data_IF_878839224948
#
_entry.id   IF_878839224948
#
_cell.length_a   1.000
_cell.length_b   1.000
_cell.length_c   1.000
_cell.angle_alpha   90.00
_cell.angle_beta   90.00
_cell.angle_gamma   90.00
#
_symmetry.space_group_name_H-M   'P 1'
#
loop_
_entity.id
_entity.type
_entity.pdbx_description
1 polymer ?
#
# COMPACT_ATOMS: atom_id res chain seq x y z
N UNK A 1 -21.17 -39.40 -59.12
CA UNK A 1 -19.70 -39.40 -58.29
C UNK A 1 -18.79 -38.19 -58.66
N UNK A 2 -18.31 -37.30 -58.44
CA UNK A 2 -17.67 -37.73 -57.43
C UNK A 2 -17.10 -36.46 -56.07
N UNK A 3 -17.42 -36.66 -54.89
CA UNK A 3 -17.36 -35.49 -53.98
C UNK A 3 -15.92 -34.98 -53.88
N UNK A 4 -15.39 -33.98 -54.02
CA UNK A 4 -13.54 -33.17 -53.44
C UNK A 4 -14.25 -32.32 -52.20
N UNK A 5 -13.67 -33.09 -51.74
CA UNK A 5 -13.19 -32.80 -49.81
C UNK A 5 -12.81 -31.86 -49.86
N UNK A 6 -12.86 -31.03 -48.23
CA UNK A 6 -12.21 -29.90 -48.11
C UNK A 6 -11.09 -30.09 -47.71
N UNK A 7 -10.20 -28.81 -48.18
CA UNK A 7 -8.75 -28.82 -47.70
C UNK A 7 -8.67 -28.92 -46.45
N UNK A 8 -7.56 -29.47 -45.81
CA UNK A 8 -7.63 -29.54 -44.77
C UNK A 8 -7.65 -27.83 -43.54
N UNK A 9 -8.26 -28.37 -42.98
CA UNK A 9 -7.99 -27.28 -41.45
C UNK A 9 -6.60 -27.50 -41.08
N UNK A 10 -6.09 -26.45 -41.48
CA UNK A 10 -5.03 -25.79 -40.61
C UNK A 10 -4.72 -25.43 -39.16
N UNK A 11 -4.85 -26.71 -38.42
CA UNK A 11 -4.90 -26.47 -36.80
C UNK A 11 -3.66 -25.02 -36.57
N UNK A 12 -4.28 -23.87 -36.24
CA UNK A 12 -3.98 -22.54 -36.01
C UNK A 12 -2.69 -23.73 -34.78
N UNK A 13 -1.41 -23.12 -34.69
CA UNK A 13 -0.79 -23.45 -33.49
C UNK A 13 -1.68 -23.31 -32.29
N UNK A 14 -1.38 -23.61 -31.08
CA UNK A 14 -2.18 -23.04 -29.70
C UNK A 14 -1.81 -21.95 -29.44
N UNK A 15 -2.74 -20.94 -28.87
CA UNK A 15 -2.08 -19.49 -28.70
C UNK A 15 -1.04 -19.48 -27.93
N UNK A 16 0.18 -19.14 -28.22
CA UNK A 16 1.39 -18.99 -27.26
C UNK A 16 0.56 -18.34 -25.48
N UNK A 17 1.28 -18.84 -24.75
CA UNK A 17 0.57 -18.73 -23.65
C UNK A 17 0.93 -17.62 -23.01
N UNK A 18 0.26 -16.39 -22.89
CA UNK A 18 0.68 -15.50 -22.41
C UNK A 18 1.29 -14.95 -20.88
N UNK A 19 2.13 -14.60 -20.78
CA UNK A 19 3.28 -14.64 -19.84
C UNK A 19 2.68 -13.41 -18.72
N UNK A 20 2.56 -12.54 -19.28
CA UNK A 20 2.21 -11.28 -18.17
C UNK A 20 0.88 -11.14 -17.54
N UNK A 21 -0.11 -12.56 -18.39
CA UNK A 21 -1.53 -12.67 -17.60
C UNK A 21 -1.39 -13.95 -17.15
N UNK A 22 -0.33 -14.80 -17.18
CA UNK A 22 -0.05 -15.69 -15.76
C UNK A 22 1.06 -15.03 -14.57
N UNK A 23 1.20 -14.37 -14.80
CA UNK A 23 2.29 -13.57 -13.62
C UNK A 23 1.49 -12.76 -13.16
N UNK A 24 0.65 -12.14 -13.86
CA UNK A 24 -0.64 -10.94 -13.14
C UNK A 24 -1.03 -11.75 -12.31
N UNK A 25 -1.80 -13.00 -12.87
CA UNK A 25 -3.09 -13.98 -11.83
C UNK A 25 -2.28 -14.51 -10.79
N UNK A 26 -0.86 -14.77 -10.94
CA UNK A 26 -0.42 -15.18 -9.56
C UNK A 26 -0.11 -14.52 -8.78
N UNK A 27 0.34 -13.22 -9.12
CA UNK A 27 0.85 -12.27 -8.20
C UNK A 27 -0.62 -12.05 -7.34
N UNK A 28 -1.65 -11.72 -8.03
CA UNK A 28 -2.98 -11.45 -7.55
C UNK A 28 -3.07 -11.94 -6.93
N UNK A 29 -3.56 -13.39 -7.08
CA UNK A 29 -3.77 -14.58 -6.36
C UNK A 29 -3.04 -14.45 -4.96
N UNK A 30 -1.98 -14.47 -4.87
CA UNK A 30 -0.87 -14.60 -3.52
C UNK A 30 -1.18 -13.43 -2.93
N UNK A 31 -1.19 -12.54 -3.22
CA UNK A 31 -1.23 -10.99 -3.17
C UNK A 31 -2.84 -11.07 -2.01
N UNK A 32 -3.89 -11.74 -3.06
CA UNK A 32 -5.05 -12.11 -2.37
C UNK A 32 -5.19 -12.86 -0.64
N UNK A 33 -4.54 -14.08 -0.90
CA UNK A 33 -4.50 -15.18 0.19
C UNK A 33 -3.21 -13.80 1.54
N UNK A 34 -2.71 -13.62 1.20
CA UNK A 34 -1.82 -12.92 2.25
C UNK A 34 -2.87 -11.77 2.41
N UNK A 35 -3.63 -10.92 1.97
CA UNK A 35 -3.97 -9.96 2.38
C UNK A 35 -5.48 -10.30 3.30
N UNK A 36 -6.20 -11.65 2.91
CA UNK A 36 -7.10 -12.21 3.78
C UNK A 36 -6.37 -13.11 4.72
N UNK A 37 -5.11 -13.90 4.96
CA UNK A 37 -4.54 -14.28 5.65
C UNK A 37 -4.74 -13.24 7.13
N UNK A 38 -4.25 -12.12 6.57
CA UNK A 38 -3.77 -10.74 7.60
C UNK A 38 -5.31 -10.58 8.18
N UNK A 39 -6.69 -10.57 7.15
CA UNK A 39 -7.88 -10.12 7.54
C UNK A 39 -8.29 -11.34 9.07
N UNK A 40 -7.93 -12.44 8.69
CA UNK A 40 -8.05 -13.33 9.64
C UNK A 40 -7.56 -13.58 10.75
N UNK A 41 -6.07 -12.97 11.03
CA UNK A 41 -5.23 -12.79 12.14
C UNK A 41 -5.67 -11.55 12.77
N UNK A 42 -5.62 -10.63 12.04
CA UNK A 42 -6.14 -9.45 12.50
C UNK A 42 -7.77 -9.62 13.18
N UNK A 43 -8.54 -10.10 12.86
CA UNK A 43 -9.79 -10.46 13.12
C UNK A 43 -10.00 -11.18 14.50
N UNK A 44 -9.20 -12.32 14.69
CA UNK A 44 -9.10 -13.41 15.72
C UNK A 44 -7.87 -12.61 16.99
N UNK A 45 -7.04 -11.89 16.53
CA UNK A 45 -6.63 -10.71 17.30
C UNK A 45 -7.79 -9.91 17.94
N UNK A 46 -7.88 -9.06 17.01
CA UNK A 46 -9.37 -7.44 18.10
C UNK A 46 -10.74 -8.92 18.54
N UNK A 47 -10.76 -10.45 18.49
CA UNK A 47 -11.77 -10.27 19.18
C UNK A 47 -11.36 -11.27 20.38
N UNK A 48 -9.83 -11.76 20.54
CA UNK A 48 -9.02 -12.29 21.93
C UNK A 48 -8.75 -10.87 21.98
N UNK A 49 -8.49 -9.81 22.17
CA UNK A 49 -8.02 -8.75 22.38
C UNK A 49 -9.55 -8.15 23.56
N UNK A 50 -10.83 -8.25 22.90
CA UNK A 50 -11.88 -7.96 23.25
C UNK A 50 -12.24 -8.53 24.53
N UNK A 51 -11.73 -9.86 24.30
CA UNK A 51 -12.40 -11.03 25.87
C UNK A 51 -10.87 -11.32 27.18
N UNK A 52 -9.83 -10.81 26.45
CA UNK A 52 -8.64 -10.42 27.48
C UNK A 52 -7.68 -9.28 26.73
N UNK A 53 -8.12 -8.14 27.60
CA UNK A 53 -7.74 -6.58 27.02
C UNK A 53 -6.44 -6.99 27.76
N UNK A 54 -5.25 -6.97 26.40
CA UNK A 54 -3.90 -6.78 26.72
C UNK A 54 -3.60 -5.79 26.03
N UNK A 55 -2.67 -4.35 26.68
CA UNK A 55 -2.84 -3.05 26.15
C UNK A 55 -3.36 -2.10 26.31
N UNK A 56 -3.63 -1.33 24.93
CA UNK A 56 -4.20 0.27 25.37
C UNK A 56 -5.74 -0.02 24.83
N UNK A 57 -6.36 0.74 25.63
CA UNK A 57 -8.00 0.73 25.09
C UNK A 57 -8.43 0.51 24.14
N UNK A 58 -7.72 1.19 22.99
CA UNK A 58 -8.01 1.26 21.92
C UNK A 58 -7.18 0.09 20.77
N UNK A 59 -6.69 -0.64 21.58
CA UNK A 59 -6.22 -1.62 20.69
C UNK A 59 -6.89 -2.53 20.12
N UNK A 60 -8.29 -3.33 20.30
CA UNK A 60 -9.16 -4.16 19.48
C UNK A 60 -9.73 -3.35 18.19
N UNK A 61 -9.99 -2.00 18.28
CA UNK A 61 -10.59 -1.65 17.97
C UNK A 61 -9.38 -1.21 16.06
N UNK A 62 -7.93 -0.66 16.36
CA UNK A 62 -6.68 -1.09 15.28
C UNK A 62 -7.04 -2.56 15.10
N UNK A 63 -7.34 -3.34 15.62
CA UNK A 63 -7.04 -4.82 14.91
C UNK A 63 -8.14 -4.99 14.08
N UNK A 64 -9.44 -4.58 14.10
CA UNK A 64 -10.19 -4.40 13.51
C UNK A 64 -10.65 -3.59 12.23
N UNK A 65 -9.75 -2.47 12.68
CA UNK A 65 -9.49 -1.64 11.20
C UNK A 65 -8.11 -2.60 10.25
N UNK A 66 -7.85 -3.26 11.07
CA UNK A 66 -6.51 -3.84 9.91
C UNK A 66 -7.08 -4.87 9.31
N UNK A 67 -8.09 -5.21 10.30
CA UNK A 67 -8.62 -6.86 9.56
C UNK A 67 -9.62 -6.36 8.39
N UNK A 68 -10.46 -5.46 8.50
CA UNK A 68 -11.29 -4.90 7.19
C UNK A 68 -10.20 -4.04 5.73
N UNK A 69 -9.35 -3.80 6.63
CA UNK A 69 -8.28 -3.18 5.83
C UNK A 69 -7.89 -4.15 4.61
N UNK A 70 -7.69 -5.64 5.74
CA UNK A 70 -7.26 -7.18 4.46
C UNK A 70 -7.89 -7.95 3.52
N UNK A 71 -9.07 -7.02 4.23
CA UNK A 71 -10.32 -8.09 3.18
C UNK A 71 -10.69 -6.90 2.26
N UNK A 72 -10.26 -5.64 2.22
CA UNK A 72 -10.67 -4.50 1.45
C UNK A 72 -9.73 -4.44 -0.03
N UNK A 73 -8.56 -4.90 0.48
CA UNK A 73 -7.14 -4.22 -0.38
C UNK A 73 -7.60 -6.08 -0.92
N UNK A 74 -7.51 -7.57 -0.36
CA UNK A 74 -8.07 -8.27 -0.75
C UNK A 74 -8.97 -8.63 -2.36
N UNK A 75 -10.04 -7.70 -1.75
CA UNK A 75 -11.27 -7.29 -2.75
C UNK A 75 -11.12 -6.27 -3.88
N UNK A 76 -9.99 -5.39 -3.72
CA UNK A 76 -9.35 -4.63 -4.76
C UNK A 76 -8.81 -5.42 -5.70
N UNK A 77 -8.11 -6.33 -5.36
CA UNK A 77 -7.29 -7.33 -6.45
C UNK A 77 -7.82 -8.23 -7.06
N UNK A 78 -9.36 -8.51 -6.39
CA UNK A 78 -10.07 -9.44 -7.46
C UNK A 78 -10.15 -9.48 -8.96
N UNK A 79 -10.80 -7.87 -9.10
CA UNK A 79 -10.52 -7.68 -10.98
C UNK A 79 -9.53 -7.74 -11.30
N UNK A 80 -7.84 -7.73 -10.85
CA UNK A 80 -6.84 -7.86 -11.56
C UNK A 80 -6.61 -9.36 -12.02
N UNK A 81 -7.09 -10.05 -11.02
CA UNK A 81 -7.20 -11.79 -10.52
C UNK A 81 -7.90 -12.17 -11.92
N UNK A 82 -9.52 -11.63 -11.96
CA UNK A 82 -10.28 -11.93 -12.59
C UNK A 82 -10.20 -12.10 -14.40
N UNK A 83 -9.92 -10.41 -14.08
CA UNK A 83 -8.94 -9.82 -16.24
C UNK A 83 -7.88 -11.03 -16.67
N UNK A 84 -6.76 -11.36 -15.73
CA UNK A 84 -6.09 -12.27 -16.13
C UNK A 84 -6.47 -13.82 -16.15
N UNK A 85 -6.95 -14.22 -15.47
CA UNK A 85 -7.60 -15.12 -15.90
C UNK A 85 -8.34 -15.54 -16.75
N UNK A 86 -9.44 -14.52 -17.05
CA UNK A 86 -10.27 -14.86 -18.14
C UNK A 86 -9.67 -14.74 -19.54
N UNK A 87 -8.59 -13.65 -19.85
CA UNK A 87 -7.37 -13.85 -20.69
C UNK A 87 -6.86 -15.77 -21.16
N UNK A 88 -6.47 -15.92 -19.70
CA UNK A 88 -5.74 -17.48 -20.09
C UNK A 88 -7.00 -17.85 -20.64
N UNK A 89 -7.85 -18.25 -19.88
CA UNK A 89 -8.96 -18.90 -20.55
C UNK A 89 -9.65 -19.09 -21.89
N UNK A 90 -9.20 -17.42 -22.64
CA UNK A 90 -9.43 -16.86 -24.13
C UNK A 90 -11.34 -16.54 -23.47
N UNK A 91 -11.32 -16.05 -22.75
CA UNK A 91 -12.65 -15.48 -22.12
C UNK A 91 -12.25 -13.76 -22.08
N UNK A 92 -13.73 -13.13 -22.78
CA UNK A 92 -13.46 -11.58 -22.04
C UNK A 92 -14.63 -11.27 -21.30
N UNK A 93 -14.27 -10.84 -19.53
CA UNK A 93 -15.17 -10.14 -19.31
C UNK A 93 -15.98 -8.76 -19.59
N UNK A 94 -17.22 -8.64 -20.04
CA UNK A 94 -18.40 -8.25 -20.44
C UNK A 94 -19.26 -7.41 -19.06
N UNK A 95 -18.98 -6.73 -18.56
CA UNK A 95 -19.71 -6.29 -17.41
C UNK A 95 -20.77 -5.43 -18.00
N UNK A 96 -21.78 -6.18 -17.61
CA UNK A 96 -23.36 -6.01 -17.58
C UNK A 96 -23.93 -4.61 -17.54
N UNK A 97 -25.30 -4.70 -17.62
CA UNK A 97 -25.87 -3.30 -17.39
C UNK A 97 -25.55 -2.74 -16.33
N UNK A 98 -25.92 -3.48 -14.95
CA UNK A 98 -26.18 -3.04 -13.77
C UNK A 98 -24.78 -2.56 -13.10
N UNK A 99 -23.36 -3.28 -13.65
CA UNK A 99 -21.98 -2.67 -13.58
C UNK A 99 -21.79 -1.23 -13.94
N UNK A 100 -22.58 -1.03 -14.92
CA UNK A 100 -22.50 0.93 -15.29
C UNK A 100 -23.53 1.80 -14.78
N UNK A 101 -24.04 1.34 -14.11
CA UNK A 101 -25.32 1.76 -13.48
C UNK A 101 -24.45 2.11 -11.87
N UNK A 102 -23.89 1.50 -11.42
CA UNK A 102 -23.46 1.29 -10.42
C UNK A 102 -21.56 2.32 -10.20
N UNK A 103 -21.36 1.97 -11.27
CA UNK A 103 -20.26 3.46 -11.61
C UNK A 103 -20.66 4.55 -11.65
N UNK A 104 -22.33 4.59 -12.29
CA UNK A 104 -22.32 6.02 -12.58
C UNK A 104 -22.99 6.38 -10.75
N UNK A 105 -23.28 5.85 -10.12
CA UNK A 105 -23.89 6.22 -8.77
C UNK A 105 -22.68 6.35 -8.29
N UNK A 106 -21.51 5.43 -7.93
CA UNK A 106 -20.40 5.88 -7.03
C UNK A 106 -19.36 6.43 -7.67
N UNK A 107 -20.10 7.60 -8.56
CA UNK A 107 -18.82 8.28 -9.24
C UNK A 107 -18.15 9.47 -8.76
N UNK A 108 -16.41 8.99 -8.89
CA UNK A 108 -15.36 9.50 -7.85
C UNK A 108 -15.92 11.17 -7.55
N UNK A 109 -16.69 11.84 -8.81
CA UNK A 109 -16.99 13.49 -8.19
C UNK A 109 -17.97 13.27 -7.46
N UNK A 110 -19.06 12.61 -7.15
CA UNK A 110 -20.13 12.43 -6.02
C UNK A 110 -19.50 11.83 -4.73
N UNK A 111 -19.14 11.15 -4.71
CA UNK A 111 -18.15 10.40 -3.44
C UNK A 111 -17.26 11.63 -2.45
N UNK A 112 -16.59 12.72 -3.48
CA UNK A 112 -16.25 13.18 -2.52
C UNK A 112 -16.47 14.33 -1.53
N UNK A 113 -18.20 14.70 -2.19
CA UNK A 113 -19.23 15.36 -1.38
C UNK A 113 -19.54 14.75 -0.02
N UNK A 114 -19.22 13.43 -0.30
CA UNK A 114 -20.07 12.56 1.03
C UNK A 114 -18.50 12.85 1.69
N UNK A 115 -17.60 13.03 1.71
CA UNK A 115 -15.98 12.91 2.71
C UNK A 115 -15.93 13.49 4.06
N UNK A 116 -17.28 15.11 3.71
CA UNK A 116 -16.85 15.87 5.08
C UNK A 116 -17.90 14.46 6.20
N UNK A 117 -19.09 14.55 5.81
CA UNK A 117 -19.83 13.81 6.24
C UNK A 117 -18.93 12.64 7.19
N UNK A 118 -18.49 11.46 6.38
CA UNK A 118 -17.41 10.51 6.58
C UNK A 118 -16.82 10.94 7.66
N UNK A 119 -15.96 11.95 7.60
CA UNK A 119 -14.81 12.24 8.20
C UNK A 119 -15.80 12.76 10.03
N UNK A 120 -16.70 13.54 10.12
CA UNK A 120 -17.23 14.09 10.76
C UNK A 120 -18.18 12.69 11.34
N UNK A 121 -18.51 11.64 11.23
CA UNK A 121 -19.28 10.24 11.45
C UNK A 121 -18.01 9.52 11.99
N UNK A 122 -16.62 9.98 11.45
CA UNK A 122 -15.68 9.05 12.37
C UNK A 122 -15.26 9.77 13.38
N UNK A 123 -15.38 11.21 13.50
CA UNK A 123 -14.94 12.25 14.73
C UNK A 123 -15.45 11.74 16.03
N UNK A 124 -17.10 11.35 15.29
CA UNK A 124 -18.05 10.76 16.62
C UNK A 124 -17.81 9.63 16.93
N UNK A 125 -17.83 8.58 16.05
CA UNK A 125 -17.49 7.06 16.33
C UNK A 125 -16.05 6.96 17.30
N UNK A 126 -15.69 7.65 16.80
CA UNK A 126 -13.63 7.33 17.57
C UNK A 126 -13.74 7.34 19.30
N UNK A 127 -14.70 7.99 19.57
CA UNK A 127 -14.91 8.45 21.01
C UNK A 127 -15.89 7.56 21.49
N UNK A 128 -16.65 6.69 21.04
CA UNK A 128 -17.72 5.56 21.38
C UNK A 128 -17.40 4.35 21.64
N UNK A 129 -16.83 4.40 22.48
CA UNK A 129 -16.37 2.46 23.13
C UNK A 129 -16.97 1.61 22.82
N UNK A 130 -18.27 1.48 22.82
CA UNK A 130 -19.16 0.35 22.86
C UNK A 130 -19.10 -0.20 21.33
N UNK A 131 -18.89 1.36 20.31
CA UNK A 131 -19.38 0.95 19.10
C UNK A 131 -18.36 1.22 17.89
N UNK A 132 -16.91 1.65 18.40
CA UNK A 132 -15.64 2.15 17.56
C UNK A 132 -15.32 1.34 16.92
N UNK A 133 -15.22 0.07 17.48
CA UNK A 133 -14.69 -1.14 16.98
C UNK A 133 -15.03 -1.90 15.84
N UNK A 134 -16.67 -1.57 15.71
CA UNK A 134 -17.46 -1.76 14.56
C UNK A 134 -17.96 -1.01 13.20
N UNK A 135 -17.70 -0.02 13.94
CA UNK A 135 -18.20 1.66 12.71
C UNK A 135 -16.73 2.01 12.68
N UNK A 136 -15.55 2.23 13.25
CA UNK A 136 -14.56 3.11 12.32
C UNK A 136 -13.73 2.36 11.41
N UNK A 137 -13.80 0.96 11.67
CA UNK A 137 -13.26 0.25 10.07
C UNK A 137 -13.67 0.77 8.77
N UNK A 138 -15.40 0.52 8.47
CA UNK A 138 -15.52 1.39 7.52
C UNK A 138 -15.81 2.42 6.91
N UNK A 139 -15.71 3.35 8.07
CA UNK A 139 -15.39 4.65 8.16
C UNK A 139 -14.19 5.31 7.98
N UNK A 140 -12.82 4.58 8.36
CA UNK A 140 -11.30 4.35 8.05
C UNK A 140 -11.14 4.65 6.48
N UNK A 141 -11.68 2.91 6.32
CA UNK A 141 -11.84 2.81 4.59
C UNK A 141 -12.27 3.73 3.71
N UNK A 142 -13.37 4.21 3.85
CA UNK A 142 -14.17 5.18 3.31
C UNK A 142 -13.43 6.61 3.21
N UNK A 143 -13.03 7.20 4.41
CA UNK A 143 -12.23 8.66 4.73
C UNK A 143 -10.75 8.40 3.86
N UNK A 144 -10.70 7.31 3.82
CA UNK A 144 -9.04 7.29 3.53
C UNK A 144 -9.55 6.79 1.44
N UNK A 145 -10.11 6.08 1.18
CA UNK A 145 -10.16 5.80 0.07
C UNK A 145 -10.96 6.67 -0.86
N UNK A 146 -11.78 7.50 -0.40
CA UNK A 146 -12.50 8.25 -1.64
C UNK A 146 -11.44 9.07 -1.93
N UNK A 147 -10.53 10.25 -0.95
CA UNK A 147 -9.50 10.72 -1.75
C UNK A 147 -8.67 10.28 -2.90
N UNK A 148 -8.17 8.95 -2.73
CA UNK A 148 -7.49 8.50 -3.60
C UNK A 148 -8.62 8.71 -4.76
N UNK A 149 -9.56 8.22 -4.88
CA UNK A 149 -10.34 7.44 -6.01
C UNK A 149 -10.25 8.75 -6.78
N UNK A 150 -10.74 9.90 -6.02
CA UNK A 150 -11.01 10.95 -6.54
C UNK A 150 -9.95 11.93 -7.67
N UNK A 151 -8.78 11.55 -6.44
CA UNK A 151 -7.23 12.20 -6.97
C UNK A 151 -7.55 11.36 -8.53
N UNK A 152 -7.58 10.20 -8.10
CA UNK A 152 -6.80 9.66 -9.34
C UNK A 152 -7.86 9.31 -10.68
N UNK A 153 -9.02 9.68 -10.14
CA UNK A 153 -10.19 9.89 -11.60
C UNK A 153 -9.83 11.51 -11.83
N UNK A 154 -9.53 12.01 -11.06
CA UNK A 154 -9.09 13.85 -11.47
C UNK A 154 -8.02 13.63 -12.47
N UNK A 155 -6.71 13.00 -12.43
CA UNK A 155 -5.93 12.59 -13.24
C UNK A 155 -6.29 12.34 -14.62
N UNK A 156 -6.80 11.26 -14.61
CA UNK A 156 -7.39 10.26 -15.45
C UNK A 156 -7.95 10.50 -16.47
N UNK A 157 -9.42 11.59 -16.09
CA UNK A 157 -10.35 11.50 -16.65
C UNK A 157 -10.72 11.74 -18.03
N UNK A 158 -9.79 12.89 -18.76
CA UNK A 158 -9.97 12.90 -20.18
C UNK A 158 -8.44 12.03 -20.70
N UNK A 159 -7.53 11.58 -20.18
CA UNK A 159 -6.99 10.28 -20.53
C UNK A 159 -6.62 8.89 -20.84
N UNK A 160 -7.85 8.32 -20.67
CA UNK A 160 -7.66 6.67 -20.51
C UNK A 160 -7.99 6.50 -21.80
N UNK A 161 -6.83 5.77 -22.36
CA UNK A 161 -6.90 4.31 -23.18
C UNK A 161 -6.33 3.33 -23.05
N UNK A 162 -6.64 2.11 -21.62
CA UNK A 162 -6.35 1.37 -21.68
C UNK A 162 -7.22 0.07 -21.48
N UNK A 163 -7.12 -0.91 -21.62
CA UNK A 163 -7.56 -1.90 -21.13
C UNK A 163 -7.95 -2.06 -19.41
N UNK A 164 -9.22 -2.50 -19.21
CA UNK A 164 -9.56 -2.87 -17.93
C UNK A 164 -8.37 -4.14 -16.90
N UNK A 165 -7.78 -4.62 -17.82
CA UNK A 165 -6.73 -6.21 -17.20
C UNK A 165 -5.52 -5.03 -17.23
N UNK A 166 -5.24 -4.29 -17.28
CA UNK A 166 -4.16 -3.48 -17.46
C UNK A 166 -3.84 -2.06 -16.45
N UNK A 167 -5.11 -1.53 -16.80
CA UNK A 167 -5.59 -0.58 -15.21
C UNK A 167 -5.74 -1.70 -13.89
N UNK A 168 -6.25 -2.42 -13.86
CA UNK A 168 -5.91 -2.93 -12.70
C UNK A 168 -4.86 -4.17 -12.46
N UNK A 169 -4.00 -4.36 -13.46
CA UNK A 169 -2.98 -5.09 -13.09
C UNK A 169 -1.60 -4.31 -12.06
N UNK A 170 -2.00 -2.97 -13.10
CA UNK A 170 -1.18 -1.35 -12.66
C UNK A 170 -1.90 -1.23 -11.62
N UNK A 171 -2.97 -0.95 -11.10
CA UNK A 171 -3.42 -0.71 -9.63
C UNK A 171 -2.54 -1.51 -8.44
N UNK A 172 -3.04 -2.94 -8.49
CA UNK A 172 -2.56 -3.79 -8.01
C UNK A 172 -0.99 -3.78 -7.55
N UNK A 173 -0.22 -3.72 -8.59
CA UNK A 173 1.33 -3.19 -8.57
C UNK A 173 1.84 -2.30 -7.81
N UNK A 174 0.60 -1.16 -7.82
CA UNK A 174 1.59 -0.08 -6.90
C UNK A 174 0.54 -0.47 -5.54
N UNK A 175 -0.43 -1.07 -5.49
CA UNK A 175 -1.17 -1.64 -4.25
C UNK A 175 -0.64 -2.19 -3.37
N UNK A 176 0.73 -3.33 -4.40
CA UNK A 176 1.10 -4.48 -2.95
C UNK A 176 2.26 -4.48 -3.46
N UNK A 177 2.80 -4.96 -4.78
CA UNK A 177 4.28 -5.26 -5.07
C UNK A 177 4.98 -4.17 -4.81
N UNK A 178 4.98 -3.00 -5.37
CA UNK A 178 5.71 -1.28 -5.25
C UNK A 178 6.01 -1.33 -3.50
N UNK A 179 4.67 -1.39 -2.09
CA UNK A 179 5.08 -1.26 -0.98
C UNK A 179 5.82 -2.47 -0.28
N UNK A 180 5.83 -3.63 -0.81
CA UNK A 180 6.42 -4.62 -0.02
C UNK A 180 8.27 -5.05 -1.17
N UNK A 181 8.20 -4.26 -1.91
CA UNK A 181 9.54 -4.12 -2.43
C UNK A 181 10.24 -3.17 -2.03
N UNK A 182 9.45 -2.11 -1.80
CA UNK A 182 10.38 -0.63 -0.95
C UNK A 182 10.57 -0.99 0.44
N UNK A 183 9.60 -1.61 1.38
CA UNK A 183 9.83 -1.86 2.61
C UNK A 183 11.24 -3.17 2.48
N UNK A 184 10.98 -3.73 1.64
CA UNK A 184 12.17 -5.12 1.79
C UNK A 184 13.62 -4.39 1.21
N UNK A 185 13.84 -3.51 0.31
CA UNK A 185 14.46 -2.26 0.71
C UNK A 185 14.93 -1.44 1.24
N UNK A 186 13.75 -0.96 1.82
CA UNK A 186 14.32 -0.03 3.21
C UNK A 186 14.88 -0.55 4.55
N UNK A 187 14.49 -1.99 4.34
CA UNK A 187 15.33 -2.55 5.49
C UNK A 187 16.63 -3.52 4.84
N UNK A 188 16.94 -3.60 4.22
CA UNK A 188 18.03 -4.08 3.16
C UNK A 188 19.09 -2.71 3.67
N UNK A 189 18.97 -1.09 3.34
CA UNK A 189 19.64 -0.72 3.53
C UNK A 189 19.76 -0.03 4.88
N UNK A 190 19.22 -0.27 5.52
CA UNK A 190 19.17 -0.33 7.18
C UNK A 190 19.90 -1.10 7.39
N UNK A 191 20.42 -2.07 6.95
CA UNK A 191 20.84 -3.42 7.37
C UNK A 191 22.35 -2.89 7.36
N UNK A 192 22.43 -2.62 6.07
CA UNK A 192 23.59 -2.24 5.46
C UNK A 192 24.31 -0.96 6.19
N UNK A 193 23.14 0.05 6.41
CA UNK A 193 24.26 1.51 6.95
C UNK A 193 24.36 0.53 8.61
N UNK A 194 23.75 -0.42 9.14
CA UNK A 194 24.17 -0.78 10.20
C UNK A 194 25.17 -1.85 10.37
N UNK A 195 25.14 -2.72 9.32
CA UNK A 195 26.72 -3.15 9.60
C UNK A 195 28.03 -1.88 8.63
N UNK A 196 27.76 -1.21 8.43
CA UNK A 196 29.00 0.25 7.83
C UNK A 196 28.72 0.63 9.52
N UNK A 197 28.61 0.77 10.13
CA UNK A 197 28.25 1.49 11.48
C UNK A 197 29.23 0.71 12.59
N UNK A 198 28.73 -0.63 12.55
CA UNK A 198 29.47 -1.81 13.43
C UNK A 198 31.27 -1.78 12.66
N UNK A 199 31.08 -1.91 11.65
CA UNK A 199 32.65 -1.97 11.05
C UNK A 199 33.08 -0.47 11.62
N UNK A 200 32.40 0.47 11.41
CA UNK A 200 33.41 1.66 11.86
C UNK A 200 33.41 1.84 13.29
N UNK A 201 32.84 1.57 14.52
CA UNK A 201 32.89 0.97 15.45
C UNK A 201 34.24 0.27 15.81
N UNK A 202 34.54 -1.27 15.25
CA UNK A 202 34.95 -1.82 15.54
C UNK A 202 36.89 -1.16 14.70
N UNK A 203 36.31 -0.32 13.71
CA UNK A 203 38.31 0.72 13.48
C UNK A 203 38.09 1.79 14.45
N UNK A 204 37.42 2.56 15.18
CA UNK A 204 37.73 2.91 16.50
C UNK A 204 37.60 2.51 17.42
N UNK A 205 38.52 2.05 18.59
CA UNK A 205 38.06 1.94 19.69
C UNK A 205 37.84 2.46 21.07
N UNK A 206 38.71 3.58 20.90
CA UNK A 206 37.93 5.26 21.72
C UNK A 206 36.60 5.27 21.46
N UNK A 207 35.36 5.23 20.18
CA UNK A 207 34.24 4.75 20.25
C UNK A 207 33.73 4.29 21.06
N UNK A 208 34.29 3.06 21.52
CA UNK A 208 33.54 1.40 22.23
C UNK A 208 34.00 1.96 23.62
N UNK A 209 35.25 2.25 23.87
CA UNK A 209 35.62 2.79 25.15
C UNK A 209 34.47 3.72 25.53
N UNK A 210 34.20 4.75 24.73
CA UNK A 210 33.35 5.81 24.82
C UNK A 210 32.04 4.97 24.99
N UNK A 211 31.50 3.98 24.90
CA UNK A 211 30.06 3.73 25.02
C UNK A 211 29.89 2.68 25.64
N UNK A 212 30.88 1.90 26.64
CA UNK A 212 30.80 1.22 27.67
C UNK A 212 30.13 1.77 28.79
N UNK A 213 30.09 2.82 29.29
CA UNK A 213 29.87 2.94 30.45
C UNK A 213 27.97 3.33 30.02
N UNK A 214 28.15 3.40 28.70
CA UNK A 214 26.12 3.32 28.61
C UNK A 214 25.84 2.28 28.61
N UNK A 215 26.50 1.30 28.26
CA UNK A 215 26.42 -0.33 27.92
C UNK A 215 25.87 -0.63 29.53
N UNK A 216 26.87 -0.47 30.04
CA UNK A 216 26.92 -0.59 31.55
C UNK A 216 25.68 -0.40 32.03
N UNK A 217 25.39 0.69 32.08
CA UNK A 217 23.90 1.50 32.77
C UNK A 217 22.93 0.70 32.12
N UNK A 218 22.53 0.64 30.83
CA UNK A 218 21.69 -0.03 30.10
C UNK A 218 21.52 -1.10 30.98
N UNK A 219 22.64 -2.22 30.99
CA UNK A 219 22.83 -3.66 31.37
C UNK A 219 21.96 -3.58 33.03
N UNK A 220 22.81 -2.50 33.92
CA UNK A 220 21.98 -2.77 35.28
C UNK A 220 20.78 -1.91 35.71
N UNK A 221 20.31 -0.73 34.70
CA UNK A 221 18.93 -0.45 34.68
C UNK A 221 18.21 -1.61 34.81
N UNK A 222 16.79 -0.62 35.84
CA UNK A 222 15.95 -1.47 35.85
C UNK A 222 14.95 -1.14 35.02
N UNK A 223 13.92 -1.91 34.42
CA UNK A 223 13.29 -1.59 33.02
C UNK A 223 12.07 -0.27 33.32
N UNK A 224 12.49 0.33 34.22
CA UNK A 224 11.16 1.22 35.09
C UNK A 224 11.69 2.62 35.34
N UNK A 225 13.56 2.36 35.44
CA UNK A 225 14.21 3.57 35.81
C UNK A 225 14.14 4.89 35.08
N UNK A 226 14.37 6.13 35.78
CA UNK A 226 14.79 7.31 35.35
C UNK A 226 15.80 7.04 34.63
N UNK A 227 17.17 6.43 34.65
CA UNK A 227 18.19 6.08 34.55
C UNK A 227 18.33 5.41 32.99
N UNK A 228 17.20 4.73 32.53
CA UNK A 228 17.38 4.18 31.48
C UNK A 228 16.52 5.18 30.27
N UNK A 229 15.83 6.28 30.78
CA UNK A 229 15.79 7.22 30.09
C UNK A 229 16.45 8.24 29.68
N UNK A 230 17.05 8.78 30.54
CA UNK A 230 18.66 9.24 31.25
C UNK A 230 19.58 8.69 30.11
N UNK A 231 19.97 7.57 30.04
CA UNK A 231 20.45 6.51 28.78
C UNK A 231 20.55 6.79 27.53
N UNK A 232 19.01 6.64 27.18
CA UNK A 232 18.05 7.34 26.22
C UNK A 232 18.43 8.20 25.47
N UNK A 233 18.48 9.16 26.11
CA UNK A 233 18.37 10.51 25.98
C UNK A 233 19.79 11.05 25.59
N UNK A 234 20.71 10.57 26.16
CA UNK A 234 22.16 10.74 25.54
C UNK A 234 22.34 10.05 24.03
N UNK A 235 22.01 8.78 23.90
CA UNK A 235 21.71 8.31 22.54
C UNK A 235 21.46 9.37 21.34
N UNK A 236 19.95 9.38 21.86
CA UNK A 236 18.97 10.56 20.38
C UNK A 236 19.45 11.85 20.36
N UNK A 237 20.15 12.16 21.57
CA UNK A 237 20.54 13.73 21.39
C UNK A 237 21.66 13.76 21.08
N UNK A 238 22.71 13.11 19.84
CA UNK A 238 23.79 12.83 19.86
C UNK A 238 23.26 13.23 18.23
N UNK A 239 24.23 14.72 17.72
CA UNK A 239 23.52 15.14 16.62
C UNK A 239 24.03 14.48 15.29
N UNK A 240 24.65 13.20 15.60
CA UNK A 240 25.28 12.35 14.72
C UNK A 240 23.93 11.35 14.19
N UNK A 241 23.38 11.14 15.59
CA UNK A 241 22.63 9.86 15.30
C UNK A 241 21.50 10.70 14.61
N UNK A 242 20.88 11.73 15.26
CA UNK A 242 19.54 12.56 14.77
C UNK A 242 20.37 13.10 12.97
N UNK A 243 20.97 13.17 12.48
CA UNK A 243 22.10 13.62 11.39
C UNK A 243 21.31 12.65 10.55
N UNK A 244 21.46 11.17 11.38
CA UNK A 244 21.58 10.59 10.12
C UNK A 244 20.19 9.44 10.23
N UNK A 245 19.78 9.84 11.45
CA UNK A 245 18.22 9.37 11.63
C UNK A 245 17.52 9.96 10.54
N UNK A 246 17.41 11.42 10.60
CA UNK A 246 16.84 12.39 9.55
C UNK A 246 17.17 11.81 8.26
N UNK A 247 18.30 11.60 7.71
CA UNK A 247 18.59 11.23 6.04
C UNK A 247 18.47 10.29 5.74
N UNK A 248 18.07 9.02 6.73
CA UNK A 248 17.42 7.51 6.10
C UNK A 248 16.21 7.98 6.16
N UNK A 249 15.57 8.76 7.29
CA UNK A 249 13.97 8.73 6.79
C UNK A 249 13.73 9.81 6.00
N UNK A 250 14.22 11.35 5.71
CA UNK A 250 14.10 12.08 4.77
C UNK A 250 14.84 11.85 3.42
N UNK A 251 15.71 11.69 3.58
CA UNK A 251 16.35 11.35 2.25
C UNK A 251 16.34 10.16 1.56
N UNK A 252 16.94 8.53 2.23
CA UNK A 252 16.79 7.42 1.80
C UNK A 252 15.51 6.77 1.85
N UNK A 253 14.75 6.72 2.00
CA UNK A 253 13.28 6.31 1.89
C UNK A 253 12.34 6.92 1.30
N UNK A 254 12.42 8.49 1.23
CA UNK A 254 11.81 8.74 0.03
C UNK A 254 12.26 8.60 -1.31
N UNK A 255 13.45 8.88 -1.66
CA UNK A 255 14.64 8.40 -2.94
C UNK A 255 14.06 7.01 -3.22
N UNK A 256 13.82 5.77 -2.44
CA UNK A 256 13.49 4.34 -2.69
C UNK A 256 11.87 4.24 -3.13
N UNK A 257 11.37 4.85 -2.08
CA UNK A 257 9.84 5.12 -2.55
C UNK A 257 9.27 5.64 -4.05
N UNK A 258 10.06 6.88 -4.08
CA UNK A 258 9.76 7.58 -5.01
C UNK A 258 10.38 7.17 -7.09
N UNK A 259 11.29 6.11 -6.35
CA UNK A 259 12.12 5.47 -7.74
C UNK A 259 11.18 3.60 -8.09
N UNK A 260 10.20 3.65 -6.87
CA UNK A 260 9.21 2.52 -7.13
C UNK A 260 7.95 2.66 -6.66
N UNK A 261 7.29 3.90 -6.60
CA UNK A 261 6.57 3.83 -6.60
C UNK A 261 5.50 4.16 -8.10
N UNK A 262 6.16 4.24 -9.11
CA UNK A 262 5.79 3.78 -10.24
C UNK A 262 5.91 2.48 -11.29
N UNK A 263 6.15 1.36 -10.28
CA UNK A 263 6.06 -0.21 -10.58
C UNK A 263 5.45 -0.20 -11.31
N UNK A 264 3.80 0.04 -11.45
CA UNK A 264 2.85 -0.58 -12.39
C UNK A 264 3.50 -0.08 -13.77
N UNK A 265 4.16 1.21 -14.11
CA UNK A 265 4.81 1.60 -15.01
C UNK A 265 6.38 0.84 -15.42
N UNK A 266 6.49 0.73 -14.58
CA UNK A 266 7.57 -0.26 -14.86
C UNK A 266 7.92 -1.86 -15.39
N UNK A 267 6.94 -2.44 -15.28
CA UNK A 267 6.39 -3.74 -16.05
C UNK A 267 5.79 -3.52 -17.18
N UNK A 268 5.48 -2.01 -17.39
CA UNK A 268 5.40 -1.84 -19.10
C UNK A 268 6.34 -0.87 -19.98
N UNK A 269 7.22 -1.46 -19.47
CA UNK A 269 8.75 -0.63 -19.79
C UNK A 269 8.95 -1.20 -21.40
N UNK A 270 9.27 -1.05 -22.13
CA UNK A 270 9.74 -1.34 -23.34
C UNK A 270 8.26 -1.53 -24.24
N UNK A 271 7.43 -1.22 -23.83
CA UNK A 271 6.00 -1.60 -24.23
C UNK A 271 5.33 0.13 -25.09
N UNK A 272 6.56 0.87 -25.75
CA UNK A 272 6.17 2.22 -26.54
C UNK A 272 5.10 2.94 -25.83
N UNK A 273 5.23 3.41 -24.67
CA UNK A 273 4.07 4.19 -24.13
C UNK A 273 3.75 5.69 -24.70
N UNK A 274 3.30 6.00 -24.87
CA UNK A 274 2.70 7.83 -25.45
C UNK A 274 2.78 8.44 -23.78
N UNK A 275 3.25 9.48 -23.81
CA UNK A 275 3.72 10.44 -22.53
C UNK A 275 2.05 10.02 -21.33
N UNK A 276 0.88 10.24 -22.46
CA UNK A 276 0.02 10.48 -21.86
C UNK A 276 -0.32 8.92 -21.17
N UNK A 277 -0.48 7.85 -21.99
CA UNK A 277 -0.48 6.25 -21.21
C UNK A 277 0.61 6.49 -19.85
N UNK A 278 1.49 6.77 -20.15
CA UNK A 278 2.85 6.79 -19.18
C UNK A 278 2.54 7.81 -17.54
N UNK A 279 1.61 8.85 -17.96
CA UNK A 279 1.19 9.18 -17.24
C UNK A 279 -0.34 8.54 -16.43
N UNK A 280 -1.09 8.30 -17.12
CA UNK A 280 -2.23 7.54 -16.59
C UNK A 280 -1.59 6.12 -15.79
N UNK A 281 -0.84 5.50 -16.11
CA UNK A 281 -0.11 4.29 -15.86
C UNK A 281 0.54 4.81 -14.14
N UNK A 282 1.24 5.78 -14.27
CA UNK A 282 1.81 6.42 -13.14
C UNK A 282 0.71 6.76 -11.94
N UNK A 283 0.03 7.44 -12.47
CA UNK A 283 -1.30 7.77 -11.52
C UNK A 283 -1.60 6.91 -10.99
N UNK A 284 -2.17 5.35 -12.15
CA UNK A 284 -3.12 4.25 -11.47
C UNK A 284 -1.94 3.57 -10.54
N UNK A 285 -0.85 3.96 -10.95
CA UNK A 285 0.12 2.89 -9.83
C UNK A 285 0.13 3.32 -8.27
N UNK A 286 1.03 5.08 -8.24
CA UNK A 286 0.41 5.90 -7.18
C UNK A 286 -0.34 5.73 -6.65
N UNK A 287 -1.87 5.68 -6.88
CA UNK A 287 -3.41 5.71 -6.49
C UNK A 287 -3.14 3.85 -5.22
N UNK A 288 -2.62 3.39 -5.95
CA UNK A 288 -2.09 2.12 -5.75
C UNK A 288 -1.60 2.11 -4.57
N UNK A 289 -0.41 2.92 -4.20
CA UNK A 289 0.77 2.88 -3.52
C UNK A 289 -0.07 3.52 -2.45
N UNK A 290 -0.54 5.04 -2.62
CA UNK A 290 -1.24 5.76 -1.55
C UNK A 290 -2.09 5.42 -1.28
N UNK A 291 -3.12 4.47 -1.32
CA UNK A 291 -4.16 3.66 -1.03
C UNK A 291 -3.43 2.49 0.08
N UNK A 292 -2.86 1.62 -0.17
CA UNK A 292 -1.73 1.14 0.44
C UNK A 292 -1.29 1.71 1.86
N UNK A 293 -0.56 2.85 1.37
CA UNK A 293 0.37 3.26 2.65
C UNK A 293 -1.08 3.98 3.70
N UNK A 294 -2.01 4.80 3.28
CA UNK A 294 -2.79 5.27 4.11
C UNK A 294 -3.73 4.22 5.00
N UNK A 295 -4.41 3.11 4.42
CA UNK A 295 -5.15 2.05 5.01
C UNK A 295 -4.18 1.77 5.90
N UNK A 296 -2.68 1.05 5.71
CA UNK A 296 -2.11 0.64 6.77
C UNK A 296 -1.55 1.44 8.14
N UNK A 297 -2.12 2.68 8.11
CA UNK A 297 -1.79 3.92 9.10
C UNK A 297 -3.33 3.55 10.15
N UNK A 298 -2.90 2.68 11.31
CA UNK A 298 -3.96 2.44 12.16
C UNK A 298 -4.11 3.57 13.77
N UNK A 299 -3.32 4.55 13.18
CA UNK A 299 -3.60 5.70 14.33
C UNK A 299 -5.28 6.02 14.34
N UNK A 300 -5.78 5.15 15.41
CA UNK A 300 -6.98 5.24 16.00
C UNK A 300 -6.79 5.91 17.11
N UNK A 301 -8.04 6.85 17.56
CA UNK A 301 -7.72 7.45 18.86
C UNK A 301 -8.14 8.68 18.77
N UNK A 302 -7.71 9.72 19.61
CA UNK A 302 -7.89 11.34 19.42
C UNK A 302 -7.58 12.32 18.20
N UNK A 303 -6.57 11.70 17.94
CA UNK A 303 -5.66 12.47 16.98
C UNK A 303 -6.32 11.51 15.22
N UNK A 304 -7.36 10.75 15.05
CA UNK A 304 -8.10 10.17 14.07
C UNK A 304 -8.14 11.18 12.77
N UNK A 305 -9.10 12.19 13.28
CA UNK A 305 -9.61 13.03 12.26
C UNK A 305 -8.45 14.05 11.85
N UNK A 306 -7.25 14.31 12.62
CA UNK A 306 -6.47 15.54 12.01
C UNK A 306 -5.98 14.79 11.36
N UNK A 307 -4.93 13.20 11.28
CA UNK A 307 -4.43 12.10 10.50
C UNK A 307 -5.06 12.12 9.33
N UNK A 308 -6.14 11.62 9.21
CA UNK A 308 -6.98 11.36 8.03
C UNK A 308 -7.05 12.63 7.05
N UNK A 309 -7.10 13.77 7.60
CA UNK A 309 -7.21 15.04 6.71
C UNK A 309 -6.05 15.40 6.16
N UNK A 310 -4.78 15.34 7.23
CA UNK A 310 -3.63 15.64 6.95
C UNK A 310 -3.01 14.70 5.86
N UNK A 311 -3.55 13.66 6.26
CA UNK A 311 -2.93 12.33 4.55
C UNK A 311 -3.35 12.78 3.20
N UNK A 312 -4.45 13.70 3.15
CA UNK A 312 -4.76 13.81 1.88
C UNK A 312 -3.40 14.70 1.29
N UNK A 313 -2.63 15.55 1.91
CA UNK A 313 -1.68 16.13 1.17
C UNK A 313 -0.77 15.04 0.74
N UNK A 314 0.10 13.86 1.15
CA UNK A 314 0.92 12.54 0.78
C UNK A 314 0.52 12.21 -0.11
N UNK A 315 -1.17 11.97 0.12
CA UNK A 315 -1.77 11.09 -0.92
C UNK A 315 -2.24 11.87 -2.56
N UNK A 316 -1.95 12.87 -2.14
CA UNK A 316 -1.99 13.93 -3.76
C UNK A 316 -0.53 13.98 -4.22
N UNK A 317 0.07 13.89 -3.49
CA UNK A 317 1.69 14.43 -3.85
C UNK A 317 2.15 12.76 -4.52
N UNK A 318 2.10 11.65 -3.52
CA UNK A 318 2.34 10.13 -4.35
C UNK A 318 2.02 10.09 -5.77
N UNK A 319 0.04 10.39 -5.97
CA UNK A 319 -0.47 10.63 -7.06
C UNK A 319 0.37 11.18 -8.31
N UNK A 320 0.17 12.32 -7.67
CA UNK A 320 1.07 13.42 -8.94
C UNK A 320 2.62 12.82 -9.26
N UNK A 321 2.97 12.97 -8.52
CA UNK A 321 4.57 12.58 -8.81
C UNK A 321 5.01 11.07 -9.33
N UNK A 322 3.93 10.37 -8.90
CA UNK A 322 4.03 8.57 -10.35
C UNK A 322 3.33 9.31 -11.10
N UNK A 323 2.69 9.98 -11.38
CA UNK A 323 2.03 10.59 -12.92
C UNK A 323 2.75 11.24 -13.61
N UNK A 324 3.82 11.89 -12.86
CA UNK A 324 5.39 12.93 -13.39
C UNK A 324 6.42 11.84 -14.04
N UNK A 325 6.62 11.19 -12.99
CA UNK A 325 7.47 10.22 -13.32
C UNK A 325 7.18 9.09 -14.45
N UNK A 326 5.96 8.60 -14.37
CA UNK A 326 5.06 7.71 -15.47
C UNK A 326 5.52 8.57 -16.63
N UNK A 327 5.07 9.69 -16.93
CA UNK A 327 5.03 10.71 -17.54
C UNK A 327 6.26 10.69 -18.83
N UNK A 328 7.31 10.89 -18.04
CA UNK A 328 8.90 10.73 -18.71
C UNK A 328 9.57 9.47 -19.22
N UNK A 329 8.82 8.33 -18.92
CA UNK A 329 8.96 6.58 -19.13
C UNK A 329 8.93 6.53 -20.02
#
# INVERSE_FOLDING_TARGET
>A
MSRTQPTLSEKRPPPATHWPSVIQFTFSSLAILLSWGVFGLMLTGGILQFYAPTGSPDSPTASFVLAATGLFVGALLLPSAAYSLARLMGREINLGKTWRYFRRIFHPKWLILFLPAVILAGHWAKDQEGISWLVMPPLHILAVSIPVLWLAWLGIRKLLHQSPQRTWGIFSSGLVLGPVIIFSLEIAVLLFIFIIAVFFLMLNPEIIEALEPLILRMEYAKPDSTSEMEALSQIYNNPIVIFSGLTYLSVIIPLIEEALKPIGVWLLAGRNLTPKEGFTAGVISGAGYALFENLGNTSIGTDWTLIVIARIGPTTLHIFTTGLIGYAL
#
